data_IF_432968277721
#
_entry.id   IF_432968277721
#
_cell.length_a   1.000
_cell.length_b   1.000
_cell.length_c   1.000
_cell.angle_alpha   90.00
_cell.angle_beta   90.00
_cell.angle_gamma   90.00
#
_symmetry.space_group_name_H-M   'P 1'
#
loop_
_entity.id
_entity.type
_entity.pdbx_description
1 polymer ?
#
# COMPACT_ATOMS: atom_id res chain seq x y z
N UNK A 1 10.26 19.80 9.61
CA UNK A 1 9.92 18.95 10.36
C UNK A 1 8.51 18.31 10.07
N UNK A 2 8.29 17.25 9.43
CA UNK A 2 6.65 17.31 9.14
C UNK A 2 5.78 16.75 10.33
N UNK A 3 4.75 16.99 10.57
CA UNK A 3 3.63 16.08 12.01
C UNK A 3 3.86 14.70 11.08
N UNK A 4 2.91 13.78 12.36
CA UNK A 4 2.46 12.59 12.26
C UNK A 4 1.12 12.92 11.12
N UNK A 5 0.40 13.90 11.06
CA UNK A 5 -0.30 13.67 10.67
C UNK A 5 -0.51 13.92 9.12
N UNK A 6 0.90 14.86 9.05
CA UNK A 6 1.07 15.28 7.68
C UNK A 6 1.70 14.04 6.61
N UNK A 7 2.60 13.34 7.36
CA UNK A 7 3.37 11.82 7.51
C UNK A 7 2.32 10.63 7.34
N UNK A 8 1.43 10.62 7.32
CA UNK A 8 0.13 9.45 7.58
C UNK A 8 -0.97 10.07 6.15
N UNK A 9 -0.90 11.24 5.72
CA UNK A 9 -1.67 11.83 4.56
C UNK A 9 -1.01 11.57 3.77
N UNK A 10 0.31 11.89 3.41
CA UNK A 10 1.32 11.68 2.12
C UNK A 10 1.66 9.65 2.46
N UNK A 11 1.45 9.50 3.08
CA UNK A 11 1.65 7.41 2.92
C UNK A 11 -0.06 6.94 2.40
N UNK A 12 -0.86 7.60 2.89
CA UNK A 12 -2.33 7.32 2.36
C UNK A 12 -2.27 7.60 1.15
N UNK A 13 -1.57 8.55 0.37
CA UNK A 13 -1.49 9.00 -1.04
C UNK A 13 -0.92 8.16 -1.71
N UNK A 14 0.25 7.96 -1.17
CA UNK A 14 1.41 7.23 -2.18
C UNK A 14 0.97 5.26 -1.85
N UNK A 15 0.10 5.46 -1.03
CA UNK A 15 -0.34 3.60 -1.06
C UNK A 15 -1.40 3.52 -2.00
N UNK A 16 -2.15 4.54 -1.95
CA UNK A 16 -3.53 4.43 -3.26
C UNK A 16 -2.73 4.72 -4.24
N UNK A 17 -1.81 5.12 -4.62
CA UNK A 17 -1.47 4.99 -6.32
C UNK A 17 -0.86 3.86 -6.07
N UNK A 18 -0.54 3.74 -5.21
CA UNK A 18 0.21 1.91 -5.86
C UNK A 18 -0.54 0.89 -5.54
N UNK A 19 -1.63 0.79 -5.51
CA UNK A 19 -2.74 -0.24 -5.22
C UNK A 19 -3.31 0.23 -6.52
N UNK A 20 -3.86 1.36 -6.83
CA UNK A 20 -4.55 1.67 -8.01
C UNK A 20 -3.28 1.39 -9.71
N UNK A 21 -2.04 1.01 -9.36
CA UNK A 21 -0.75 0.84 -10.05
C UNK A 21 -1.09 -0.57 -10.11
N UNK A 22 -1.43 -1.30 -9.57
CA UNK A 22 -1.74 -3.14 -9.71
C UNK A 22 -2.92 -3.63 -9.71
N UNK A 23 -4.02 -2.61 -10.01
CA UNK A 23 -4.96 -3.12 -10.56
C UNK A 23 -5.72 -3.65 -9.43
N UNK A 24 -5.75 -3.26 -8.56
CA UNK A 24 -6.86 -3.98 -7.20
C UNK A 24 -8.11 -2.69 -7.51
N UNK A 25 -9.48 -3.51 -7.59
CA UNK A 25 -10.49 -2.88 -7.62
C UNK A 25 -11.12 -2.75 -6.43
N UNK A 26 -11.44 -3.63 -5.44
CA UNK A 26 -12.24 -3.85 -4.46
C UNK A 26 -11.35 -3.79 -3.07
N UNK A 27 -11.44 -2.69 -2.41
CA UNK A 27 -10.04 -2.60 -1.04
C UNK A 27 -10.73 -1.79 -0.22
N UNK A 28 -10.36 -1.64 0.89
CA UNK A 28 -10.11 -0.77 1.94
C UNK A 28 -8.66 -1.16 2.57
N UNK A 29 -8.15 -0.06 2.68
CA UNK A 29 -6.70 0.22 3.36
C UNK A 29 -6.48 1.25 5.07
N UNK A 30 -6.03 0.82 4.99
CA UNK A 30 -5.47 1.46 6.53
C UNK A 30 -3.84 1.70 6.99
N UNK A 31 -3.47 2.95 6.72
CA UNK A 31 -1.69 3.11 7.16
C UNK A 31 -2.00 3.90 8.66
N UNK A 32 -1.21 3.41 9.64
CA UNK A 32 -1.38 3.74 10.85
C UNK A 32 0.32 3.68 11.61
N UNK A 33 0.38 4.47 12.00
CA UNK A 33 1.86 4.14 13.31
C UNK A 33 1.40 3.31 14.62
N UNK A 34 1.49 1.85 13.96
CA UNK A 34 2.04 1.48 15.88
C UNK A 34 3.28 1.22 16.43
N UNK A 35 3.35 0.60 18.00
CA UNK A 35 4.35 1.21 18.67
C UNK A 35 5.65 1.79 18.37
N UNK A 36 6.50 0.50 17.36
CA UNK A 36 7.42 1.20 16.60
C UNK A 36 7.59 1.18 15.51
N UNK A 37 6.16 0.85 14.20
CA UNK A 37 6.84 0.67 12.96
C UNK A 37 5.36 1.20 12.20
N UNK A 38 5.18 1.35 10.59
CA UNK A 38 4.49 2.00 10.26
C UNK A 38 3.81 0.75 9.77
N UNK A 39 2.43 0.46 9.78
CA UNK A 39 1.70 -1.11 9.23
C UNK A 39 0.74 -0.24 8.19
N UNK A 40 0.88 -1.34 7.14
CA UNK A 40 0.00 -0.99 6.34
C UNK A 40 -1.10 -2.51 6.26
N UNK A 41 -2.28 -2.47 6.47
CA UNK A 41 -3.03 -3.46 6.22
C UNK A 41 -4.40 -3.06 4.89
N UNK A 42 -4.80 -3.85 4.50
CA UNK A 42 -5.23 -4.06 2.94
C UNK A 42 -6.51 -4.91 3.20
N UNK A 43 -7.48 -4.76 3.04
CA UNK A 43 -8.79 -5.67 3.18
C UNK A 43 -9.02 -5.67 1.83
N UNK A 44 -9.20 -6.77 0.96
CA UNK A 44 -9.82 -7.00 -0.45
C UNK A 44 -10.67 -7.87 -0.70
N UNK A 45 -11.13 -7.99 -1.84
CA UNK A 45 -11.90 -9.21 -2.34
C UNK A 45 -11.18 -10.13 -3.38
N UNK A 46 -11.38 -11.24 -2.68
CA UNK A 46 -10.56 -12.59 -3.91
C UNK A 46 -11.53 -13.54 -4.18
N UNK A 47 -11.13 -14.54 -4.70
CA UNK A 47 -12.02 -15.45 -4.64
C UNK A 47 -12.85 -16.47 -4.18
N UNK A 48 -11.70 -16.24 -3.08
CA UNK A 48 -12.43 -17.06 -1.61
C UNK A 48 -13.23 -16.01 -0.56
N UNK A 49 -13.50 -14.50 -1.16
CA UNK A 49 -14.18 -13.95 -0.70
C UNK A 49 -13.16 -11.99 0.19
N UNK A 50 -13.68 -12.14 1.17
CA UNK A 50 -12.75 -11.03 1.87
C UNK A 50 -11.22 -11.73 2.30
N UNK A 51 -10.62 -10.87 2.32
CA UNK A 51 -9.15 -11.05 2.97
C UNK A 51 -8.50 -10.33 3.01
N UNK A 52 -7.84 -9.67 4.64
CA UNK A 52 -6.59 -9.54 5.04
C UNK A 52 -5.34 -9.54 5.13
N UNK A 53 -4.30 -8.12 4.26
CA UNK A 53 -3.33 -8.18 4.31
C UNK A 53 -2.23 -7.42 4.76
N UNK A 54 -1.69 -7.89 6.03
CA UNK A 54 -0.67 -6.61 6.54
C UNK A 54 0.66 -6.70 6.54
N UNK A 55 1.58 -5.96 6.22
CA UNK A 55 3.16 -5.40 5.97
C UNK A 55 2.99 -4.30 6.66
N UNK A 56 4.70 -4.35 7.27
CA UNK A 56 5.62 -3.18 7.34
C UNK A 56 5.83 -2.72 6.44
N UNK A 57 5.59 -1.00 6.23
CA UNK A 57 6.22 -0.10 5.26
C UNK A 57 6.98 0.88 6.04
N UNK A 58 7.66 1.27 5.53
CA UNK A 58 8.91 2.45 5.26
C UNK A 58 7.87 4.19 4.96
N UNK A 59 7.75 5.32 6.37
CA UNK A 59 6.81 6.08 5.79
C UNK A 59 8.39 7.34 4.62
N UNK A 60 9.34 7.18 4.79
CA UNK A 60 10.32 7.52 3.83
C UNK A 60 9.99 7.05 2.45
N UNK A 61 9.85 5.94 2.50
CA UNK A 61 10.16 5.23 1.08
C UNK A 61 8.44 5.45 0.56
N UNK A 62 7.26 5.12 1.10
CA UNK A 62 5.91 5.90 0.80
C UNK A 62 6.05 7.44 0.04
N UNK A 63 6.48 8.05 1.29
CA UNK A 63 6.79 9.36 0.76
C UNK A 63 7.44 9.67 -0.53
N UNK A 64 9.19 9.30 -0.77
CA UNK A 64 9.31 9.10 -1.96
C UNK A 64 9.13 9.09 -3.19
N UNK A 65 8.02 7.51 -3.45
CA UNK A 65 7.29 7.13 -3.98
C UNK A 65 6.37 7.78 -4.92
N UNK A 66 5.78 9.02 -4.47
CA UNK A 66 4.98 9.90 -4.76
C UNK A 66 6.00 10.91 -6.08
N UNK A 67 7.22 10.67 -5.68
CA UNK A 67 8.17 11.49 -6.64
C UNK A 67 9.00 11.01 -7.29
N UNK A 68 9.41 10.04 -7.27
CA UNK A 68 10.49 8.72 -7.55
C UNK A 68 10.22 7.61 -8.25
N UNK A 69 10.13 7.46 -9.25
CA UNK A 69 9.40 6.81 -10.37
C UNK A 69 10.41 5.10 -10.09
N UNK A 70 11.39 5.60 -9.77
CA UNK A 70 12.03 4.09 -9.28
C UNK A 70 12.02 3.52 -8.12
N UNK A 71 11.50 4.44 -6.94
CA UNK A 71 10.98 3.87 -5.91
C UNK A 71 9.61 3.49 -5.81
N UNK A 72 8.96 4.14 -6.26
CA UNK A 72 7.10 3.33 -7.07
C UNK A 72 7.23 1.97 -7.44
N UNK A 73 8.28 1.94 -8.69
CA UNK A 73 8.36 0.76 -9.32
C UNK A 73 9.04 -0.03 -8.06
N UNK A 74 9.64 -0.34 -7.63
CA UNK A 74 10.52 -1.30 -6.27
C UNK A 74 9.79 -1.42 -5.56
N UNK A 75 8.51 -0.27 -5.22
CA UNK A 75 7.71 -0.90 -3.83
C UNK A 75 6.61 -1.77 -4.63
N UNK A 76 6.06 -1.28 -6.05
CA UNK A 76 4.92 -2.04 -6.74
C UNK A 76 5.78 -3.45 -7.04
N UNK A 77 6.78 -3.72 -7.35
CA UNK A 77 7.79 -5.28 -7.56
C UNK A 77 7.25 -6.11 -6.13
N UNK A 78 7.83 -5.28 -5.02
CA UNK A 78 8.05 -5.66 -3.86
C UNK A 78 6.19 -6.12 -3.38
N UNK A 79 5.43 -5.44 -3.55
CA UNK A 79 3.79 -5.61 -3.42
C UNK A 79 3.14 -6.42 -4.04
N UNK A 80 3.45 -6.46 -5.44
CA UNK A 80 2.38 -7.37 -6.56
C UNK A 80 2.67 -8.58 -5.77
N UNK A 81 3.55 -9.64 -5.39
CA UNK A 81 3.81 -10.96 -4.65
C UNK A 81 2.12 -11.08 -3.97
N UNK A 82 2.74 -10.35 -2.86
CA UNK A 82 1.72 -9.92 -1.54
C UNK A 82 0.46 -10.04 -1.59
N UNK A 83 -0.14 -9.47 -2.67
CA UNK A 83 -1.52 -8.65 -3.33
C UNK A 83 -2.04 -9.40 -4.73
N UNK A 84 -1.04 -10.76 -5.08
CA UNK A 84 -1.54 -11.10 -5.72
C UNK A 84 -3.52 -11.67 -5.87
N UNK A 85 -3.47 -12.06 -5.20
CA UNK A 85 -4.60 -12.83 -4.72
C UNK A 85 -5.87 -11.69 -4.07
N UNK A 86 -5.42 -10.43 -4.29
CA UNK A 86 -6.39 -8.86 -4.26
C UNK A 86 -6.43 -8.48 -5.90
N UNK A 87 -5.14 -8.94 -6.78
CA UNK A 87 -5.05 -8.27 -8.14
C UNK A 87 -6.05 -9.06 -9.23
N UNK A 88 -6.72 -8.43 -9.67
CA UNK A 88 -7.59 -9.00 -10.57
C UNK A 88 -6.47 -10.34 -12.04
N UNK A 89 -6.72 -11.55 -10.73
CA UNK A 89 -6.83 -12.41 -12.63
C UNK A 89 -7.37 -12.18 -13.51
N UNK A 90 -6.95 -11.84 -14.77
CA UNK A 90 -6.82 -11.28 -16.04
C UNK A 90 -8.31 -12.39 -16.41
N UNK A 91 -9.18 -11.86 -16.41
CA UNK A 91 -10.33 -12.88 -17.74
C UNK A 91 -10.25 -12.83 -18.68
#
# INVERSE_FOLDING_TARGET
>A
MSSLAADIREAREAVERLLKALDLRTFVFTVELKERAWLLSIECASEDGWQTISFPVDPGELAASLREPAVRERLQAAWRPRLRACAKRGA
#
